data_IF_263774047426
#
_entry.id   IF_263774047426
#
_cell.length_a   1.000
_cell.length_b   1.000
_cell.length_c   1.000
_cell.angle_alpha   90.00
_cell.angle_beta   90.00
_cell.angle_gamma   90.00
#
_symmetry.space_group_name_H-M   'P 1'
#
loop_
_entity.id
_entity.type
_entity.pdbx_description
1 polymer ?
#
# COMPACT_ATOMS: atom_id res chain seq x y z
N UNK A 1 38.54 -46.85 -41.75
CA UNK A 1 37.34 -46.84 -41.33
C UNK A 1 36.95 -45.95 -40.24
N UNK A 2 36.71 -44.67 -40.81
CA UNK A 2 36.09 -43.48 -39.79
C UNK A 2 34.47 -43.29 -38.97
N UNK A 3 34.35 -43.44 -38.10
CA UNK A 3 33.94 -43.31 -36.71
C UNK A 3 32.81 -41.96 -37.07
N UNK A 4 31.71 -41.82 -37.69
CA UNK A 4 31.27 -40.78 -37.39
C UNK A 4 30.54 -40.41 -36.11
N UNK A 5 31.05 -39.37 -35.38
CA UNK A 5 30.66 -38.88 -33.97
C UNK A 5 28.91 -37.91 -34.53
N UNK A 6 27.67 -39.17 -33.82
CA UNK A 6 26.67 -38.49 -34.07
C UNK A 6 26.33 -37.02 -32.91
N UNK A 7 26.55 -35.88 -33.86
CA UNK A 7 26.45 -35.09 -33.46
C UNK A 7 24.63 -34.79 -32.52
N UNK A 8 24.93 -34.62 -31.60
CA UNK A 8 23.42 -34.61 -30.97
C UNK A 8 22.95 -33.05 -30.83
N UNK A 9 21.78 -33.20 -31.76
CA UNK A 9 21.36 -32.03 -32.08
C UNK A 9 20.70 -31.32 -31.53
N UNK A 10 21.41 -30.29 -29.91
CA UNK A 10 20.55 -29.13 -29.46
C UNK A 10 19.59 -28.57 -30.19
N UNK A 11 18.33 -28.81 -29.40
CA UNK A 11 16.74 -28.49 -29.66
C UNK A 11 16.99 -26.91 -29.80
N UNK A 12 16.40 -26.14 -30.29
CA UNK A 12 16.45 -24.82 -30.24
C UNK A 12 15.44 -24.43 -28.79
N UNK A 13 15.91 -22.76 -28.43
CA UNK A 13 15.23 -23.07 -26.55
C UNK A 13 14.25 -22.47 -27.27
N UNK A 14 13.51 -22.23 -27.76
CA UNK A 14 12.17 -22.05 -28.35
C UNK A 14 11.27 -23.38 -27.96
N UNK A 15 11.77 -24.24 -27.86
CA UNK A 15 11.02 -25.68 -27.97
C UNK A 15 10.65 -26.19 -26.36
N UNK A 16 11.63 -25.41 -25.11
CA UNK A 16 11.49 -25.98 -23.91
C UNK A 16 10.20 -25.44 -23.47
N UNK A 17 9.24 -26.30 -23.48
CA UNK A 17 7.70 -26.22 -22.94
C UNK A 17 7.86 -25.24 -21.80
N UNK A 18 7.01 -24.41 -21.67
CA UNK A 18 6.59 -23.79 -20.65
C UNK A 18 6.19 -24.48 -19.51
N UNK A 19 6.64 -24.41 -18.32
CA UNK A 19 5.90 -25.30 -17.03
C UNK A 19 4.60 -25.22 -16.89
N UNK A 20 3.58 -26.03 -17.56
CA UNK A 20 2.37 -25.48 -17.15
C UNK A 20 1.74 -26.28 -15.48
N UNK A 21 1.70 -24.73 -15.59
CA UNK A 21 1.02 -24.40 -13.64
C UNK A 21 -0.17 -24.47 -13.64
N UNK A 22 -0.64 -24.56 -14.91
CA UNK A 22 -2.32 -24.46 -15.09
C UNK A 22 -3.52 -25.64 -14.75
N UNK A 23 -2.74 -26.72 -13.89
CA UNK A 23 -3.67 -27.58 -13.42
C UNK A 23 -3.49 -27.48 -11.62
N UNK A 24 -3.42 -27.01 -11.00
CA UNK A 24 -3.65 -26.99 -9.19
C UNK A 24 -4.83 -25.68 -9.23
N UNK A 25 -6.51 -26.37 -9.08
CA UNK A 25 -7.18 -26.05 -8.31
C UNK A 25 -7.29 -24.89 -7.29
N UNK A 26 -6.57 -23.44 -7.79
CA UNK A 26 -6.17 -22.34 -6.53
C UNK A 26 -7.24 -21.33 -6.64
N UNK A 27 -6.90 -21.02 -5.43
CA UNK A 27 -8.06 -19.40 -4.72
C UNK A 27 -7.86 -18.27 -6.41
N UNK A 28 -9.11 -17.52 -6.75
CA UNK A 28 -9.14 -16.72 -7.41
C UNK A 28 -8.01 -15.91 -7.41
N UNK A 29 -7.35 -14.92 -8.29
CA UNK A 29 -6.57 -13.57 -7.63
C UNK A 29 -7.40 -12.81 -6.79
N UNK A 30 -8.47 -12.42 -7.03
CA UNK A 30 -9.05 -11.69 -5.59
C UNK A 30 -9.13 -11.75 -4.69
N UNK A 31 -9.24 -13.25 -4.23
CA UNK A 31 -9.63 -14.52 -3.21
C UNK A 31 -8.05 -14.03 -2.43
N UNK A 32 -7.22 -14.35 -3.59
CA UNK A 32 -5.61 -14.11 -2.56
C UNK A 32 -5.38 -12.87 -2.11
N UNK A 33 -6.11 -11.72 -2.78
CA UNK A 33 -5.21 -10.43 -2.65
C UNK A 33 -6.67 -10.36 -1.12
N UNK A 34 -7.42 -10.65 -1.51
CA UNK A 34 -8.29 -10.03 0.07
C UNK A 34 -7.81 -10.81 1.31
N UNK A 35 -7.15 -12.46 1.03
CA UNK A 35 -6.49 -13.18 1.98
C UNK A 35 -5.55 -12.13 2.23
N UNK A 36 -4.44 -11.30 1.35
CA UNK A 36 -3.08 -10.39 1.95
C UNK A 36 -3.69 -9.16 2.45
N UNK A 37 -4.59 -8.61 2.11
CA UNK A 37 -5.39 -7.78 2.82
C UNK A 37 -5.31 -7.98 4.21
N UNK A 38 -6.42 -9.03 4.76
CA UNK A 38 -6.48 -9.45 6.10
C UNK A 38 -5.42 -9.72 6.53
N UNK A 39 -4.39 -10.72 6.07
CA UNK A 39 -3.13 -10.55 6.61
C UNK A 39 -2.70 -9.52 7.13
N UNK A 40 -2.59 -8.61 5.92
CA UNK A 40 -1.78 -7.12 6.76
C UNK A 40 -2.49 -6.10 7.63
N UNK A 41 -4.00 -6.30 8.02
CA UNK A 41 -4.31 -6.10 8.80
C UNK A 41 -4.32 -6.48 10.59
N UNK A 42 -4.54 -7.79 10.03
CA UNK A 42 -3.91 -8.64 11.08
C UNK A 42 -2.31 -8.42 12.07
N UNK A 43 -1.63 -8.15 11.04
CA UNK A 43 -0.02 -8.67 11.29
C UNK A 43 0.35 -6.89 12.55
N UNK A 44 -0.54 -5.90 11.22
CA UNK A 44 -0.67 -4.50 12.10
C UNK A 44 -1.72 -3.98 13.05
N UNK A 45 -2.38 -5.23 13.17
CA UNK A 45 -3.80 -4.85 14.07
C UNK A 45 -3.37 -4.29 16.14
N UNK A 46 -1.92 -5.04 16.15
CA UNK A 46 -1.83 -4.11 17.51
C UNK A 46 -1.00 -2.93 17.48
N UNK A 47 -1.52 -2.25 16.75
CA UNK A 47 -1.46 -0.69 16.65
C UNK A 47 -2.07 -0.25 16.67
N UNK A 48 -3.59 -0.39 17.11
CA UNK A 48 -4.89 -0.18 17.05
C UNK A 48 -4.71 0.75 18.87
N UNK A 49 -4.17 -0.10 19.33
CA UNK A 49 -4.35 0.14 20.67
C UNK A 49 -2.88 1.44 20.99
N UNK A 50 -2.19 1.72 20.11
CA UNK A 50 -0.63 3.02 20.57
C UNK A 50 -1.95 4.68 20.69
N UNK A 51 -1.12 5.07 21.29
CA UNK A 51 -1.40 6.62 21.17
C UNK A 51 -0.79 7.59 19.98
N UNK A 52 -1.27 8.82 20.09
CA UNK A 52 -0.43 9.14 19.52
C UNK A 52 1.21 9.87 19.45
N UNK A 53 1.83 9.72 18.86
CA UNK A 53 3.64 9.96 19.10
C UNK A 53 3.81 11.16 18.05
N UNK A 54 4.70 11.64 18.85
CA UNK A 54 6.04 12.74 17.73
C UNK A 54 4.95 14.16 17.05
N UNK A 55 4.62 13.38 15.42
CA UNK A 55 4.61 14.32 14.27
C UNK A 55 3.02 13.75 14.51
N UNK A 56 2.65 12.86 15.18
CA UNK A 56 0.19 12.90 14.65
C UNK A 56 0.25 14.48 15.93
N UNK A 57 0.95 14.40 16.86
CA UNK A 57 -0.02 15.52 18.08
C UNK A 57 0.12 16.89 17.07
N UNK A 58 1.06 16.84 16.66
CA UNK A 58 1.17 18.70 15.87
C UNK A 58 0.52 18.40 14.91
N UNK A 59 0.30 17.20 13.96
CA UNK A 59 -0.66 17.55 12.45
C UNK A 59 -1.95 16.85 13.27
N UNK A 60 -2.75 16.58 14.17
CA UNK A 60 -3.75 16.06 14.23
C UNK A 60 -4.12 17.05 15.94
N UNK A 61 -3.40 16.59 17.04
CA UNK A 61 -4.34 16.88 18.44
C UNK A 61 -4.17 18.61 19.04
N UNK A 62 -3.14 19.07 18.38
CA UNK A 62 -2.30 20.49 17.83
C UNK A 62 -3.08 21.03 16.78
N UNK A 63 -3.59 20.68 15.75
CA UNK A 63 -3.90 21.11 14.99
C UNK A 63 -5.32 21.94 14.64
N UNK A 64 -5.46 23.46 14.75
CA UNK A 64 -7.00 24.05 15.09
C UNK A 64 -7.93 23.98 13.75
N UNK A 65 -7.08 23.55 12.71
CA UNK A 65 -7.84 23.35 11.15
C UNK A 65 -8.49 21.78 11.20
N UNK A 66 -7.63 20.83 11.61
CA UNK A 66 -8.35 19.61 11.81
C UNK A 66 -9.29 19.57 13.03
N UNK A 67 -8.86 20.45 14.10
CA UNK A 67 -10.10 19.74 15.49
C UNK A 67 -11.22 20.49 15.16
N UNK A 68 -11.36 21.13 14.31
CA UNK A 68 -12.52 22.17 13.11
C UNK A 68 -13.70 20.95 12.32
N UNK A 69 -13.43 19.80 12.59
CA UNK A 69 -13.77 18.75 11.59
C UNK A 69 -13.69 19.38 9.94
N UNK A 70 -15.05 18.38 9.70
CA UNK A 70 -15.49 19.06 8.50
C UNK A 70 -15.43 20.33 8.23
N UNK A 71 -16.14 21.06 9.21
CA UNK A 71 -15.84 22.52 8.95
C UNK A 71 -14.21 23.48 8.32
N UNK A 72 -13.71 22.54 9.15
CA UNK A 72 -12.50 22.99 8.94
C UNK A 72 -11.48 22.49 7.46
N UNK A 73 -12.01 21.95 6.32
CA UNK A 73 -11.48 21.35 5.49
C UNK A 73 -11.32 22.63 4.60
N UNK A 74 -11.94 23.11 3.96
CA UNK A 74 -12.40 24.67 3.31
C UNK A 74 -10.62 25.28 3.69
N UNK A 75 -10.63 25.66 4.60
CA UNK A 75 -9.42 25.91 5.88
C UNK A 75 -7.99 25.38 5.17
N UNK A 76 -8.31 23.89 5.41
CA UNK A 76 -7.28 22.88 4.88
C UNK A 76 -6.43 23.14 3.48
N UNK A 77 -7.48 23.31 2.90
CA UNK A 77 -7.21 23.39 1.19
C UNK A 77 -7.05 24.75 1.08
N UNK A 78 -6.79 25.97 2.08
CA UNK A 78 -6.75 26.94 1.68
C UNK A 78 -5.36 27.76 2.18
N UNK A 79 -4.74 26.85 3.00
CA UNK A 79 -3.35 27.51 4.16
C UNK A 79 -2.53 26.47 4.22
N UNK A 80 -1.31 26.58 4.17
CA UNK A 80 -0.74 25.78 4.17
C UNK A 80 -0.42 24.84 5.70
N UNK A 81 0.34 23.58 5.89
CA UNK A 81 0.11 22.79 7.04
C UNK A 81 0.38 23.49 8.43
N UNK A 82 1.61 24.26 8.34
CA UNK A 82 2.18 25.13 9.43
C UNK A 82 2.17 26.59 8.75
N UNK A 83 1.42 27.62 9.95
CA UNK A 83 1.62 28.89 10.22
C UNK A 83 2.81 29.57 9.94
N UNK A 84 3.08 28.81 11.34
CA UNK A 84 5.06 29.52 11.03
C UNK A 84 5.88 28.94 10.68
N UNK A 85 6.67 28.94 9.40
CA UNK A 85 7.52 28.06 8.33
C UNK A 85 8.56 28.46 8.65
N UNK A 86 8.85 27.78 9.74
CA UNK A 86 10.25 27.72 10.09
C UNK A 86 10.77 25.77 9.12
N UNK A 87 11.39 26.23 7.82
CA UNK A 87 12.20 25.44 6.63
C UNK A 87 11.00 25.19 5.78
N UNK A 88 9.73 25.73 5.60
CA UNK A 88 9.09 25.10 4.40
C UNK A 88 7.78 25.24 5.02
N UNK A 89 6.57 25.59 4.20
CA UNK A 89 5.44 25.91 4.34
C UNK A 89 4.99 24.55 3.17
N UNK A 90 4.83 23.33 4.35
CA UNK A 90 4.41 22.08 3.97
C UNK A 90 2.91 22.08 3.31
N UNK A 91 2.42 21.10 2.53
CA UNK A 91 1.13 21.21 1.74
C UNK A 91 0.48 20.13 1.61
N UNK A 92 -0.48 19.28 2.52
CA UNK A 92 -0.86 18.21 2.63
C UNK A 92 -2.55 18.03 3.09
N UNK A 93 -3.09 18.63 2.19
CA UNK A 93 -4.47 18.94 2.22
C UNK A 93 -5.06 17.71 2.37
N UNK A 94 -5.12 16.54 1.65
CA UNK A 94 -5.61 15.32 1.74
C UNK A 94 -5.65 14.52 2.84
N UNK A 95 -4.54 14.62 3.75
CA UNK A 95 -4.14 13.41 4.68
C UNK A 95 -4.73 14.22 5.82
N UNK A 96 -4.75 16.01 5.90
CA UNK A 96 -5.21 16.37 6.73
C UNK A 96 -7.00 16.38 6.91
N UNK A 97 -7.35 16.40 5.60
CA UNK A 97 -9.02 16.47 5.60
C UNK A 97 -9.48 15.27 5.96
N UNK A 98 -8.47 14.03 5.75
CA UNK A 98 -9.11 12.79 6.39
C UNK A 98 -8.80 12.93 7.65
N UNK A 99 -7.63 13.30 8.36
CA UNK A 99 -7.87 13.52 9.65
C UNK A 99 -9.39 14.38 10.23
N UNK A 100 -9.24 15.33 9.82
CA UNK A 100 -10.68 16.57 9.95
C UNK A 100 -11.84 15.58 10.15
N UNK A 101 -12.26 14.54 9.09
CA UNK A 101 -12.81 13.75 9.05
C UNK A 101 -12.93 12.32 10.38
N UNK A 102 -11.71 12.17 10.64
CA UNK A 102 -11.68 11.13 11.73
C UNK A 102 -12.39 12.02 12.63
N UNK A 103 -12.15 13.07 12.73
CA UNK A 103 -11.93 13.90 14.41
C UNK A 103 -13.43 14.43 14.18
N UNK A 104 -14.51 14.58 13.21
CA UNK A 104 -15.52 15.21 13.09
C UNK A 104 -16.08 13.92 14.04
N UNK A 105 -15.69 12.45 13.68
CA UNK A 105 -16.17 11.04 13.85
C UNK A 105 -15.97 10.83 15.50
N UNK A 106 -14.83 10.63 16.01
CA UNK A 106 -14.42 10.38 17.12
C UNK A 106 -13.36 11.54 17.49
N UNK A 107 -13.74 12.65 18.42
CA UNK A 107 -12.22 13.71 18.82
C UNK A 107 -11.55 12.80 19.57
N UNK A 108 -10.24 13.47 19.37
CA UNK A 108 -9.05 13.03 19.99
C UNK A 108 -9.14 11.31 20.57
N UNK A 109 -9.32 10.76 19.50
CA UNK A 109 -9.29 9.02 19.36
C UNK A 109 -8.18 8.43 18.48
N UNK A 110 -7.16 8.08 18.88
CA UNK A 110 -5.70 7.56 18.12
C UNK A 110 -6.24 6.29 17.64
N UNK A 111 -7.42 5.65 18.10
CA UNK A 111 -7.89 4.26 17.50
C UNK A 111 -8.48 4.66 16.49
N UNK A 112 -9.50 5.37 15.90
CA UNK A 112 -9.70 6.13 14.48
C UNK A 112 -8.88 6.02 13.85
N UNK A 113 -7.22 6.96 14.36
CA UNK A 113 -6.22 6.77 13.30
C UNK A 113 -5.37 5.99 12.97
N UNK A 114 -5.58 4.92 14.00
CA UNK A 114 -5.13 3.77 13.93
C UNK A 114 -5.26 2.83 12.83
N UNK A 115 -6.52 2.50 12.86
CA UNK A 115 -7.28 1.87 12.48
C UNK A 115 -7.74 2.17 11.01
N UNK A 116 -7.93 3.04 10.44
CA UNK A 116 -7.77 3.93 9.09
C UNK A 116 -6.32 3.65 8.66
N UNK A 117 -5.15 4.12 9.46
CA UNK A 117 -3.90 3.89 8.74
C UNK A 117 -4.07 2.10 8.52
N UNK A 118 -4.46 1.41 8.68
CA UNK A 118 -3.83 -0.24 8.85
C UNK A 118 -4.85 -0.59 7.92
N UNK A 119 -6.20 -0.10 8.04
CA UNK A 119 -7.12 -0.23 6.41
C UNK A 119 -6.71 0.41 5.33
N UNK A 120 -6.07 1.38 5.48
CA UNK A 120 -5.41 1.95 4.09
C UNK A 120 -4.12 0.80 3.39
N UNK A 121 -3.46 0.77 4.30
CA UNK A 121 -2.34 -0.27 3.98
C UNK A 121 -2.19 -1.30 3.51
N UNK A 122 -3.32 -2.30 4.04
CA UNK A 122 -3.47 -3.99 3.53
C UNK A 122 -4.41 -3.38 2.88
N UNK A 123 -5.33 -2.32 2.33
CA UNK A 123 -5.54 -2.30 0.56
C UNK A 123 -4.31 -2.25 -0.06
N UNK A 124 -3.84 -0.95 0.19
CA UNK A 124 -2.74 -1.06 -0.39
C UNK A 124 -1.39 -2.25 -1.02
N UNK A 125 -1.86 -2.87 0.15
CA UNK A 125 -0.81 -4.57 -0.02
C UNK A 125 -1.61 -5.28 -1.24
N UNK A 126 -3.30 -5.44 -0.98
CA UNK A 126 -3.67 -6.01 -2.11
C UNK A 126 -3.77 -5.28 -3.62
N UNK A 127 -3.98 -4.09 -3.94
CA UNK A 127 -3.77 -3.22 -4.90
C UNK A 127 -1.73 -3.93 -5.01
N UNK A 128 -0.81 -3.76 -4.36
CA UNK A 128 0.42 -4.15 -4.70
C UNK A 128 0.63 -5.78 -5.71
N UNK A 129 -0.54 -6.58 -4.63
CA UNK A 129 -0.42 -7.86 -5.72
C UNK A 129 -0.86 -8.02 -6.48
N UNK A 130 -2.23 -7.17 -6.77
CA UNK A 130 -3.10 -6.99 -8.11
C UNK A 130 -1.75 -6.22 -9.31
N UNK A 131 -1.17 -5.20 -9.16
CA UNK A 131 0.21 -4.50 -9.61
C UNK A 131 0.82 -5.17 -10.25
N UNK A 132 1.60 -5.89 -9.39
CA UNK A 132 2.73 -7.52 -9.56
C UNK A 132 1.77 -8.29 -10.48
N UNK A 133 0.99 -8.86 -10.27
CA UNK A 133 0.28 -9.94 -11.35
C UNK A 133 -0.17 -9.16 -12.64
N UNK A 134 -0.57 -8.33 -12.75
CA UNK A 134 -0.31 -7.50 -14.32
C UNK A 134 1.17 -7.32 -14.84
N UNK A 135 2.04 -6.90 -14.31
CA UNK A 135 3.52 -6.68 -14.44
C UNK A 135 4.23 -8.08 -14.87
N UNK A 136 4.30 -8.67 -14.09
CA UNK A 136 4.60 -10.31 -14.39
C UNK A 136 3.67 -11.63 -14.09
N UNK A 137 2.55 -11.17 -15.62
CA UNK A 137 1.49 -12.18 -15.39
C UNK A 137 1.86 -13.96 -15.54
N UNK A 138 3.03 -14.07 -16.30
CA UNK A 138 3.60 -15.45 -16.21
C UNK A 138 4.23 -16.03 -15.21
N UNK A 139 3.96 -15.34 -13.67
CA UNK A 139 4.60 -15.83 -12.62
C UNK A 139 4.05 -16.61 -11.83
N UNK A 140 4.52 -17.56 -10.86
CA UNK A 140 3.64 -18.54 -10.47
C UNK A 140 3.27 -17.44 -8.92
N UNK A 141 1.92 -17.98 -9.03
CA UNK A 141 1.21 -17.13 -7.49
C UNK A 141 1.75 -16.98 -6.00
N UNK A 142 2.22 -18.61 -6.04
CA UNK A 142 3.10 -18.28 -4.53
C UNK A 142 4.77 -17.52 -4.79
N UNK A 143 5.05 -17.53 -5.45
CA UNK A 143 6.43 -16.62 -5.14
C UNK A 143 5.82 -15.09 -5.67
N UNK A 144 4.47 -14.76 -6.23
CA UNK A 144 3.90 -13.53 -6.03
C UNK A 144 3.68 -13.45 -4.11
N UNK A 145 2.81 -14.18 -4.05
CA UNK A 145 2.44 -13.78 -2.31
C UNK A 145 3.79 -14.02 -1.56
N UNK A 146 4.29 -14.43 -1.36
CA UNK A 146 6.07 -14.46 -0.61
C UNK A 146 6.76 -13.34 -0.66
N UNK A 147 6.48 -12.71 -2.60
CA UNK A 147 7.54 -11.51 -2.23
C UNK A 147 6.26 -10.15 -1.42
N UNK A 148 5.15 -10.41 -1.65
CA UNK A 148 4.27 -9.43 -1.28
C UNK A 148 4.31 -9.44 0.18
N UNK A 149 4.26 -10.62 0.83
CA UNK A 149 4.20 -10.58 2.27
C UNK A 149 5.92 -10.47 2.83
N UNK A 150 6.61 -10.57 1.98
CA UNK A 150 7.99 -10.37 2.25
C UNK A 150 8.06 -8.55 2.45
N UNK A 151 7.18 -7.90 1.68
CA UNK A 151 7.22 -6.63 1.52
C UNK A 151 6.59 -6.28 2.59
N UNK A 152 5.27 -6.61 2.96
CA UNK A 152 4.42 -5.97 3.94
C UNK A 152 4.96 -5.84 5.34
N UNK A 153 5.07 -7.61 5.51
CA UNK A 153 6.15 -7.79 7.05
C UNK A 153 7.69 -6.91 7.13
N UNK A 154 8.28 -6.25 5.91
CA UNK A 154 9.56 -5.50 6.15
C UNK A 154 9.28 -4.57 7.46
N UNK A 155 10.15 -4.35 7.96
CA UNK A 155 10.09 -3.80 9.48
C UNK A 155 10.17 -2.32 9.32
N UNK A 156 10.93 -1.83 7.98
CA UNK A 156 10.28 -0.13 7.38
C UNK A 156 9.16 0.28 7.36
N UNK A 157 8.40 -0.61 7.11
CA UNK A 157 7.07 -0.46 7.20
C UNK A 157 5.98 0.01 8.43
N UNK A 158 6.82 -0.74 9.77
CA UNK A 158 6.13 -0.30 11.04
C UNK A 158 6.22 1.13 11.20
N UNK A 159 7.13 1.98 10.93
CA UNK A 159 7.05 3.39 10.84
C UNK A 159 5.91 4.06 10.67
N UNK A 160 5.91 3.71 8.91
CA UNK A 160 4.66 4.16 8.11
C UNK A 160 2.90 3.87 8.35
N UNK A 161 2.92 2.67 9.21
CA UNK A 161 1.75 2.21 9.77
C UNK A 161 1.28 2.79 10.64
N UNK A 162 2.43 2.47 11.61
CA UNK A 162 2.31 2.71 13.37
C UNK A 162 1.97 4.24 13.18
N UNK A 163 2.91 5.26 12.73
CA UNK A 163 2.88 6.92 12.89
C UNK A 163 1.43 7.00 11.46
N UNK A 164 0.45 7.64 12.66
CA UNK A 164 -0.66 7.91 12.11
C UNK A 164 -0.56 9.20 10.97
N UNK A 165 0.34 10.13 11.17
CA UNK A 165 0.96 11.29 10.56
C UNK A 165 1.11 10.76 8.92
N UNK A 166 1.62 9.93 9.32
CA UNK A 166 2.65 9.02 7.71
C UNK A 166 1.66 8.29 6.71
N UNK A 167 0.17 8.69 7.40
CA UNK A 167 -0.86 8.15 6.08
C UNK A 167 -0.51 8.86 5.12
N UNK A 168 0.05 9.85 4.62
CA UNK A 168 0.45 10.41 3.26
C UNK A 168 0.98 9.46 2.41
N UNK A 169 1.93 8.87 2.85
CA UNK A 169 3.04 7.57 2.45
C UNK A 169 1.86 6.59 1.66
N UNK A 170 1.45 6.16 2.49
CA UNK A 170 0.24 5.11 2.34
C UNK A 170 -0.57 5.10 0.88
N UNK A 171 -1.47 6.54 1.27
CA UNK A 171 -1.89 6.74 0.39
C UNK A 171 -1.70 7.35 -0.82
N UNK A 172 0.46 7.88 -1.18
CA UNK A 172 0.53 8.35 -2.39
C UNK A 172 1.29 7.41 -2.80
N UNK A 173 1.45 5.66 -2.19
CA UNK A 173 1.48 4.51 -3.02
C UNK A 173 0.12 4.48 -3.58
N UNK A 174 -1.12 4.09 -2.79
CA UNK A 174 -1.93 3.56 -2.99
C UNK A 174 -2.93 4.18 -4.90
N UNK A 175 -2.56 5.64 -4.54
CA UNK A 175 -3.14 6.09 -5.16
C UNK A 175 -2.14 6.18 -6.77
N UNK A 176 -0.62 6.19 -6.24
CA UNK A 176 0.19 5.69 -7.69
C UNK A 176 -0.11 4.66 -8.69
N UNK A 177 -0.74 3.24 -8.05
CA UNK A 177 -1.25 2.14 -8.50
C UNK A 177 -1.83 2.04 -9.69
N UNK A 178 -1.67 1.76 -10.80
CA UNK A 178 -1.65 1.84 -11.89
C UNK A 178 -3.64 1.39 -12.49
N UNK A 179 -4.14 1.07 -11.75
CA UNK A 179 -5.61 0.93 -11.21
C UNK A 179 -6.58 2.59 -11.34
N UNK A 180 -5.73 3.59 -10.37
CA UNK A 180 -6.02 4.74 -10.47
C UNK A 180 -5.79 5.26 -11.34
N UNK A 181 -4.52 5.20 -12.03
CA UNK A 181 -4.03 5.93 -13.00
C UNK A 181 -4.89 5.44 -14.79
N UNK A 182 -5.71 6.51 -15.13
CA UNK A 182 -6.07 5.63 -16.73
C UNK A 182 -4.91 5.63 -17.39
N UNK A 183 -4.12 4.49 -17.19
CA UNK A 183 -2.63 4.14 -17.96
C UNK A 183 -3.06 3.85 -19.57
N UNK A 184 -3.74 4.95 -20.27
CA UNK A 184 -3.90 4.65 -22.05
C UNK A 184 -3.19 3.65 -22.58
N UNK A 185 -4.13 2.71 -22.89
CA UNK A 185 -3.64 1.45 -23.40
C UNK A 185 -2.07 1.89 -24.13
N UNK A 186 -1.29 1.68 -24.20
CA UNK A 186 0.02 1.39 -24.97
C UNK A 186 0.14 -0.18 -24.83
N UNK A 187 -0.91 -0.91 -25.44
CA UNK A 187 -0.69 -2.47 -26.74
C UNK A 187 -1.64 -1.99 -27.93
#
# INVERSE_FOLDING_TARGET
MAKKRKQDRIKPISQVAEPDISGMGGLSEPVIALLLALFGFVLYANTLGHGYVLDDDLTISLNANVQRGISGIANIFSQPYRDNCFGGCLYRPLTLSCFAVEWAIAPNSPFIGHLMNVAWYSATVALFYITLRKLIPYSNSILLCAVVVLFMAHPIHTEVVANIKSRDEILSLFFYNPQFIPVCEMV
#
